data_IF_607584437087
#
_entry.id   IF_607584437087
#
_cell.length_a   1.000
_cell.length_b   1.000
_cell.length_c   1.000
_cell.angle_alpha   90.00
_cell.angle_beta   90.00
_cell.angle_gamma   90.00
#
_symmetry.space_group_name_H-M   'P 1'
#
loop_
_entity.id
_entity.type
_entity.pdbx_description
1 polymer ?
#
# COMPACT_ATOMS: atom_id res chain seq x y z
N UNK A 1 25.09 11.04 14.08
CA UNK A 1 25.03 11.06 12.90
C UNK A 1 25.50 9.86 12.08
N UNK A 2 24.84 9.94 10.48
CA UNK A 2 25.85 8.59 9.70
C UNK A 2 26.76 8.29 9.78
N UNK A 3 27.82 9.03 10.26
CA UNK A 3 29.07 9.10 10.12
C UNK A 3 29.85 8.38 10.84
N UNK A 4 29.24 8.64 12.53
CA UNK A 4 29.50 8.11 13.32
C UNK A 4 28.80 6.73 13.94
N UNK A 5 27.41 6.15 13.12
CA UNK A 5 27.20 5.20 13.42
C UNK A 5 27.95 4.35 12.36
N UNK A 6 28.86 4.86 10.97
CA UNK A 6 29.39 4.15 9.85
C UNK A 6 30.34 3.48 10.64
N UNK A 7 31.32 4.46 11.41
CA UNK A 7 32.30 4.03 12.29
C UNK A 7 32.01 3.28 13.36
N UNK A 8 30.88 3.29 13.99
CA UNK A 8 30.54 1.98 15.32
C UNK A 8 30.45 1.15 14.22
N UNK A 9 29.91 0.87 12.94
CA UNK A 9 29.73 -0.36 12.25
C UNK A 9 28.01 -0.67 12.15
N UNK A 10 27.29 -0.25 13.09
CA UNK A 10 25.82 0.04 13.09
C UNK A 10 25.35 0.28 11.46
N UNK A 11 26.26 0.86 10.73
CA UNK A 11 25.32 0.78 9.12
C UNK A 11 26.64 0.78 8.42
N UNK A 12 25.96 0.07 7.83
CA UNK A 12 26.72 -0.09 6.27
C UNK A 12 27.70 1.01 5.35
N UNK A 13 28.65 1.20 5.23
CA UNK A 13 29.25 2.51 4.40
C UNK A 13 28.57 2.58 3.61
N UNK A 14 28.40 1.50 1.87
CA UNK A 14 27.30 1.60 0.87
C UNK A 14 26.18 2.86 1.39
N UNK A 15 25.68 2.52 2.52
CA UNK A 15 24.10 2.86 2.69
C UNK A 15 24.01 3.95 3.14
N UNK A 16 25.52 4.60 3.50
CA UNK A 16 26.10 6.29 4.01
C UNK A 16 26.25 6.55 2.66
N UNK A 17 27.37 6.07 1.71
CA UNK A 17 27.10 6.61 0.01
C UNK A 17 26.08 6.81 -0.49
N UNK A 18 25.56 6.13 -0.58
CA UNK A 18 23.91 6.10 -1.50
C UNK A 18 23.28 7.54 -0.57
N UNK A 19 23.07 7.24 0.50
CA UNK A 19 22.44 8.38 1.26
C UNK A 19 22.97 10.08 0.74
N UNK A 20 24.30 9.92 0.68
CA UNK A 20 25.05 11.42 0.02
C UNK A 20 25.01 11.61 -1.30
N UNK A 21 24.78 10.30 -2.23
CA UNK A 21 24.47 10.62 -3.85
C UNK A 21 23.07 11.28 -3.88
N UNK A 22 22.03 10.85 -3.13
CA UNK A 22 20.73 11.59 -2.92
C UNK A 22 20.91 12.99 -2.99
N UNK A 23 21.32 13.09 -1.24
CA UNK A 23 21.54 14.12 -0.76
C UNK A 23 22.38 15.40 -1.05
N UNK A 24 23.16 14.96 -2.61
CA UNK A 24 24.10 15.53 -2.37
C UNK A 24 23.58 17.37 -3.18
N UNK A 25 22.64 17.28 -3.46
CA UNK A 25 22.23 18.63 -4.10
C UNK A 25 21.68 19.69 -3.22
N UNK A 26 21.42 18.87 -1.97
CA UNK A 26 20.59 19.91 -0.99
C UNK A 26 21.50 20.85 -0.25
N UNK A 27 21.44 21.84 0.65
CA UNK A 27 21.65 22.64 1.42
C UNK A 27 23.01 22.00 2.61
N UNK A 28 23.78 22.56 3.16
CA UNK A 28 24.19 21.82 4.51
C UNK A 28 23.67 21.86 5.47
N UNK A 29 22.59 22.73 5.64
CA UNK A 29 21.61 22.91 6.73
C UNK A 29 20.47 21.09 6.18
N UNK A 30 20.04 21.31 5.35
CA UNK A 30 19.40 19.94 5.02
C UNK A 30 19.71 18.90 4.53
N UNK A 31 21.25 18.79 4.48
CA UNK A 31 21.80 17.48 4.79
C UNK A 31 21.85 17.06 5.96
N UNK A 32 21.99 18.21 6.85
CA UNK A 32 21.96 17.73 8.21
C UNK A 32 20.62 16.73 9.11
N UNK A 33 19.67 17.79 8.29
CA UNK A 33 18.42 17.11 8.94
C UNK A 33 17.89 15.59 8.25
N UNK A 34 18.57 15.14 7.05
CA UNK A 34 18.60 13.99 6.70
C UNK A 34 19.42 13.44 7.15
N UNK A 35 21.01 13.42 7.48
CA UNK A 35 22.00 12.66 8.20
C UNK A 35 20.98 12.11 9.46
N UNK A 36 20.77 13.10 10.27
CA UNK A 36 19.86 12.84 11.51
C UNK A 36 18.83 11.82 11.10
N UNK A 37 17.93 12.06 10.13
CA UNK A 37 16.82 11.44 10.12
C UNK A 37 17.37 9.40 9.73
N UNK A 38 18.27 9.88 8.92
CA UNK A 38 18.78 8.09 8.58
C UNK A 38 19.76 7.64 9.41
N UNK A 39 20.51 8.56 10.70
CA UNK A 39 20.88 7.68 11.61
C UNK A 39 20.44 6.71 12.29
N UNK A 40 18.86 7.51 12.17
CA UNK A 40 17.47 6.76 13.47
C UNK A 40 17.36 5.61 12.96
N UNK A 41 17.32 5.07 11.83
CA UNK A 41 16.83 4.23 11.00
C UNK A 41 17.63 3.50 10.15
N UNK A 42 18.85 3.86 10.11
CA UNK A 42 19.99 2.87 8.64
C UNK A 42 20.16 1.86 8.94
N UNK A 43 20.02 1.45 10.56
CA UNK A 43 20.59 -0.39 10.96
C UNK A 43 19.44 -0.73 10.96
N UNK A 44 17.99 -0.46 10.90
CA UNK A 44 17.01 -0.99 11.04
C UNK A 44 16.45 -1.51 9.84
N UNK A 45 16.32 0.07 8.93
CA UNK A 45 15.49 0.06 7.60
C UNK A 45 16.72 -1.13 6.40
N UNK A 46 15.99 -2.15 5.78
CA UNK A 46 16.45 -2.12 4.38
C UNK A 46 16.43 -0.55 3.38
N UNK A 47 17.73 -0.89 2.66
CA UNK A 47 17.64 0.37 1.55
C UNK A 47 16.80 0.83 0.92
N UNK A 48 15.45 -0.10 0.43
CA UNK A 48 14.51 0.45 -0.51
C UNK A 48 13.56 1.29 0.52
N UNK A 49 13.38 0.79 1.67
CA UNK A 49 12.50 1.46 2.72
C UNK A 49 13.19 3.03 2.87
N UNK A 50 14.45 2.75 3.63
CA UNK A 50 15.32 4.42 3.90
C UNK A 50 15.68 5.21 2.84
N UNK A 51 15.20 4.90 1.50
CA UNK A 51 15.42 5.76 0.42
C UNK A 51 14.02 6.24 -0.11
N UNK A 52 12.98 5.46 0.28
CA UNK A 52 11.56 6.36 0.95
C UNK A 52 12.03 7.34 1.73
N UNK A 53 12.41 7.17 3.23
CA UNK A 53 12.79 8.13 4.48
C UNK A 53 13.38 9.50 3.72
N UNK A 54 14.42 8.94 3.03
CA UNK A 54 15.84 10.31 2.27
C UNK A 54 15.15 11.01 1.49
N UNK A 55 13.51 10.32 0.59
CA UNK A 55 13.36 11.15 -0.72
C UNK A 55 12.13 12.04 0.19
N UNK A 56 11.20 11.30 1.20
CA UNK A 56 10.75 12.34 1.70
C UNK A 56 11.45 13.79 2.54
N UNK A 57 12.61 13.47 3.29
CA UNK A 57 13.36 14.30 3.69
C UNK A 57 13.57 15.20 2.52
N UNK A 58 14.69 15.12 1.60
CA UNK A 58 15.10 15.84 0.22
C UNK A 58 13.64 16.63 0.29
N UNK A 59 12.43 16.07 0.18
CA UNK A 59 11.15 16.79 -0.40
C UNK A 59 10.59 18.01 1.05
N UNK A 60 10.89 17.69 1.75
CA UNK A 60 10.90 18.22 3.17
C UNK A 60 11.71 19.43 2.82
N UNK A 61 12.73 19.70 3.11
CA UNK A 61 14.24 20.54 2.36
C UNK A 61 13.69 21.36 1.72
N UNK A 62 13.51 20.69 0.55
CA UNK A 62 13.18 22.35 -0.47
C UNK A 62 12.07 21.69 -1.23
N UNK A 63 10.64 21.54 -0.49
CA UNK A 63 9.25 21.58 -1.67
C UNK A 63 9.21 22.22 -2.74
N UNK A 64 10.50 23.64 -2.73
CA UNK A 64 10.06 24.26 -4.45
C UNK A 64 10.70 23.54 -5.33
N UNK A 65 11.78 22.84 -5.02
CA UNK A 65 12.74 21.89 -5.88
C UNK A 65 11.97 21.08 -6.38
N UNK A 66 11.29 20.35 -5.46
CA UNK A 66 10.31 19.01 -5.46
C UNK A 66 9.44 19.48 -6.48
N UNK A 67 8.75 20.25 -6.15
CA UNK A 67 7.69 20.96 -6.92
C UNK A 67 8.12 21.18 -8.76
N UNK A 68 9.29 21.92 -8.95
CA UNK A 68 10.32 22.32 -10.12
C UNK A 68 10.23 20.34 -10.70
N UNK A 69 10.67 19.74 -10.12
CA UNK A 69 11.13 18.69 -10.51
C UNK A 69 9.67 17.81 -10.80
N UNK A 70 8.96 17.58 -9.70
CA UNK A 70 7.60 17.31 -10.45
C UNK A 70 6.64 18.10 -11.70
N UNK A 71 7.08 19.18 -11.69
CA UNK A 71 6.74 19.77 -12.83
C UNK A 71 7.11 19.50 -14.37
N UNK A 72 8.60 19.20 -14.23
CA UNK A 72 9.47 19.06 -15.39
C UNK A 72 9.75 17.17 -15.58
N UNK A 73 8.98 16.21 -14.62
CA UNK A 73 8.36 15.08 -14.54
C UNK A 73 7.19 14.88 -15.37
N UNK A 74 6.29 15.73 -15.22
CA UNK A 74 4.74 16.11 -16.28
C UNK A 74 5.20 15.92 -17.47
N UNK A 75 6.10 16.83 -18.18
CA UNK A 75 6.88 17.18 -19.44
C UNK A 75 6.71 15.85 -20.30
N UNK A 76 7.37 14.87 -19.70
CA UNK A 76 7.42 13.51 -19.69
C UNK A 76 6.36 12.64 -20.07
N UNK A 77 5.16 12.96 -19.10
CA UNK A 77 4.19 12.67 -19.40
C UNK A 77 3.50 11.34 -20.94
N UNK A 78 2.70 10.44 -21.42
CA UNK A 78 3.02 10.22 -22.15
C UNK A 78 2.32 8.24 -21.91
N UNK A 79 1.63 7.79 -23.65
CA UNK A 79 1.57 6.60 -23.52
C UNK A 79 2.41 5.61 -24.59
N UNK A 80 2.95 5.10 -24.20
CA UNK A 80 3.70 4.28 -24.64
C UNK A 80 3.94 3.00 -25.50
N UNK A 81 3.78 2.60 -26.71
CA UNK A 81 3.31 1.47 -27.18
C UNK A 81 4.64 0.73 -28.04
N UNK A 82 5.04 -0.63 -27.59
CA UNK A 82 5.66 -1.72 -28.26
C UNK A 82 5.55 -2.08 -29.59
N UNK A 83 6.99 -1.60 -30.31
CA UNK A 83 6.64 -2.11 -31.83
C UNK A 83 6.77 -3.85 -31.30
N UNK A 84 5.42 -4.47 -31.67
CA UNK A 84 5.01 -5.62 -31.37
C UNK A 84 5.57 -6.59 -30.47
N UNK A 85 5.51 -7.18 -29.32
CA UNK A 85 5.24 -8.13 -28.82
C UNK A 85 5.27 -9.77 -29.80
N UNK A 86 5.93 -10.82 -29.43
CA UNK A 86 5.65 -12.00 -30.02
C UNK A 86 4.02 -12.51 -29.67
N UNK A 87 3.51 -13.24 -30.92
CA UNK A 87 2.34 -13.51 -31.02
C UNK A 87 1.14 -12.96 -31.12
N UNK A 88 1.46 -11.45 -31.33
CA UNK A 88 0.16 -10.53 -31.73
C UNK A 88 -0.16 -9.50 -30.64
N UNK A 89 0.28 -9.92 -29.12
CA UNK A 89 0.74 -8.78 -28.20
C UNK A 89 1.07 -8.18 -28.04
N UNK A 90 1.11 -6.89 -27.78
CA UNK A 90 1.84 -5.57 -27.32
C UNK A 90 1.79 -4.87 -25.98
N UNK A 91 3.00 -4.22 -25.54
CA UNK A 91 3.10 -3.71 -24.22
C UNK A 91 2.98 -2.55 -24.61
N UNK A 92 2.25 -1.81 -23.31
CA UNK A 92 1.39 -0.34 -23.72
C UNK A 92 2.17 0.11 -21.90
N UNK A 93 3.31 1.22 -21.85
CA UNK A 93 3.50 1.89 -20.71
C UNK A 93 2.85 3.08 -20.86
N UNK A 94 2.15 3.39 -19.60
CA UNK A 94 1.58 4.68 -19.47
C UNK A 94 2.27 5.40 -18.48
N UNK A 95 2.58 6.49 -18.21
CA UNK A 95 2.98 7.50 -17.45
C UNK A 95 2.28 8.52 -17.39
N UNK A 96 1.46 8.81 -16.21
CA UNK A 96 0.57 9.74 -16.01
C UNK A 96 -0.02 9.97 -14.83
N UNK A 97 -0.43 11.02 -14.09
CA UNK A 97 -0.64 11.36 -12.55
C UNK A 97 -1.37 10.43 -12.39
N UNK A 98 -0.65 10.04 -10.76
CA UNK A 98 -1.39 8.82 -9.97
C UNK A 98 -2.64 8.65 -9.79
N UNK A 99 -3.76 9.85 -10.12
CA UNK A 99 -5.31 10.04 -9.76
C UNK A 99 -5.65 9.34 -11.01
N UNK A 100 -5.42 9.77 -12.11
CA UNK A 100 -5.73 9.20 -13.28
C UNK A 100 -5.37 7.76 -13.56
N UNK A 101 -4.05 7.40 -13.14
CA UNK A 101 -3.99 5.82 -12.98
C UNK A 101 -4.45 4.85 -12.17
N UNK A 102 -5.18 5.13 -10.83
CA UNK A 102 -5.50 4.71 -10.15
C UNK A 102 -7.29 4.35 -10.41
N UNK A 103 -7.70 5.42 -10.79
CA UNK A 103 -8.85 5.46 -11.89
C UNK A 103 -8.76 4.51 -12.82
N UNK A 104 -8.05 4.51 -13.59
CA UNK A 104 -7.70 3.83 -14.71
C UNK A 104 -8.00 2.17 -14.41
N UNK A 105 -6.87 2.02 -12.97
CA UNK A 105 -6.55 0.43 -12.80
C UNK A 105 -8.12 -0.03 -11.64
N UNK A 106 -8.73 0.83 -11.68
CA UNK A 106 -10.17 0.31 -10.61
C UNK A 106 -11.49 0.67 -11.68
N UNK A 107 -11.52 1.15 -12.91
CA UNK A 107 -11.94 0.98 -14.42
C UNK A 107 -11.87 -0.48 -14.54
N UNK A 108 -10.48 -1.21 -15.04
CA UNK A 108 -10.26 -2.02 -15.61
C UNK A 108 -10.53 -3.07 -14.63
N UNK A 109 -10.53 -3.27 -13.31
CA UNK A 109 -11.04 -3.89 -12.29
C UNK A 109 -12.64 -4.22 -12.54
N UNK A 110 -13.29 -3.36 -12.42
CA UNK A 110 -14.96 -3.07 -12.33
C UNK A 110 -14.68 -3.85 -13.99
N UNK A 111 -14.69 -3.04 -15.13
CA UNK A 111 -14.95 -4.39 -16.10
C UNK A 111 -14.67 -5.44 -15.86
N UNK A 112 -13.18 -6.13 -15.50
CA UNK A 112 -12.60 -7.40 -15.13
C UNK A 112 -14.15 -8.17 -14.53
N UNK A 113 -14.50 -7.53 -13.37
CA UNK A 113 -15.48 -7.98 -12.43
C UNK A 113 -16.63 -8.22 -12.84
N UNK A 114 -17.37 -7.28 -13.62
CA UNK A 114 -18.40 -7.27 -14.48
C UNK A 114 -18.85 -8.17 -15.65
N UNK A 115 -17.52 -8.32 -16.30
CA UNK A 115 -18.00 -9.83 -17.25
C UNK A 115 -17.40 -11.21 -16.60
N UNK A 116 -16.95 -11.44 -15.49
CA UNK A 116 -17.27 -12.39 -15.08
C UNK A 116 -18.81 -12.12 -14.24
N UNK A 117 -19.33 -11.45 -13.66
CA UNK A 117 -20.45 -11.74 -13.66
C UNK A 117 -21.40 -11.78 -14.59
N UNK A 118 -21.53 -11.66 -15.55
CA UNK A 118 -21.72 -11.87 -17.05
C UNK A 118 -21.46 -13.42 -17.62
N UNK A 119 -20.68 -14.22 -16.84
CA UNK A 119 -20.10 -15.56 -17.15
C UNK A 119 -18.97 -15.52 -17.74
N UNK A 120 -18.06 -14.50 -17.93
CA UNK A 120 -16.74 -15.10 -18.22
C UNK A 120 -16.42 -15.43 -17.01
N UNK A 121 -15.61 -16.88 -17.18
CA UNK A 121 -14.67 -17.92 -16.18
C UNK A 121 -13.18 -17.86 -16.19
N UNK A 122 -13.09 -16.86 -17.07
CA UNK A 122 -11.12 -16.87 -17.36
C UNK A 122 -10.93 -16.43 -15.51
N UNK A 123 -9.86 -16.16 -15.63
CA UNK A 123 -8.96 -16.06 -14.73
C UNK A 123 -8.95 -14.44 -14.16
N UNK A 124 -8.71 -13.59 -13.13
CA UNK A 124 -9.24 -12.10 -13.22
C UNK A 124 -8.11 -11.52 -14.14
N UNK A 125 -6.75 -11.96 -13.80
CA UNK A 125 -5.86 -10.96 -14.77
C UNK A 125 -6.17 -10.71 -16.06
N UNK A 126 -6.78 -12.08 -17.16
CA UNK A 126 -7.04 -12.18 -17.98
C UNK A 126 -8.37 -11.37 -18.55
N UNK A 127 -9.22 -11.38 -17.68
CA UNK A 127 -10.95 -10.64 -17.67
C UNK A 127 -10.21 -9.10 -17.76
N UNK A 128 -9.38 -8.76 -16.42
CA UNK A 128 -8.33 -7.45 -16.96
C UNK A 128 -7.67 -7.18 -17.48
N UNK A 129 -6.99 -7.71 -18.96
CA UNK A 129 -6.58 -7.76 -20.40
C UNK A 129 -7.55 -7.05 -21.37
N UNK A 130 -8.72 -8.48 -20.85
CA UNK A 130 -10.04 -7.79 -21.85
C UNK A 130 -11.19 -6.75 -21.75
N UNK A 131 -10.60 -6.16 -20.50
CA UNK A 131 -11.58 -4.82 -19.99
C UNK A 131 -10.64 -3.54 -20.94
N UNK A 132 -9.05 -3.56 -21.26
CA UNK A 132 -8.39 -2.45 -22.23
C UNK A 132 -9.22 -2.27 -23.01
N UNK A 133 -9.75 -3.35 -23.92
CA UNK A 133 -10.35 -3.34 -25.11
C UNK A 133 -11.52 -3.12 -25.03
N UNK A 134 -12.44 -3.17 -23.84
CA UNK A 134 -13.75 -2.34 -23.54
C UNK A 134 -13.78 -1.22 -23.13
N UNK A 135 -12.87 -0.91 -22.75
CA UNK A 135 -12.58 0.21 -21.77
C UNK A 135 -12.16 1.64 -23.21
N UNK A 136 -11.63 0.84 -24.12
CA UNK A 136 -11.49 2.10 -25.35
C UNK A 136 -13.01 2.21 -26.42
N UNK A 137 -13.79 1.48 -25.92
CA UNK A 137 -14.97 1.56 -26.47
C UNK A 137 -16.32 2.13 -25.24
N UNK A 138 -16.20 3.61 -25.27
CA UNK A 138 -17.11 4.00 -24.54
C UNK A 138 -18.92 3.69 -24.46
N UNK A 139 -19.16 3.37 -25.62
CA UNK A 139 -20.66 2.98 -25.64
C UNK A 139 -20.71 1.43 -25.01
N UNK A 140 -19.86 0.31 -25.60
CA UNK A 140 -19.76 -0.96 -25.05
C UNK A 140 -19.41 -1.13 -23.25
N UNK A 141 -18.78 0.05 -22.72
CA UNK A 141 -18.18 0.39 -21.84
C UNK A 141 -19.64 0.95 -20.84
N UNK A 142 -20.74 1.32 -21.29
CA UNK A 142 -21.88 1.90 -20.63
C UNK A 142 -22.59 -0.17 -20.71
N UNK A 143 -23.04 -0.23 -22.08
CA UNK A 143 -23.74 -1.27 -21.94
C UNK A 143 -23.32 -2.36 -20.98
N UNK A 144 -22.00 -2.58 -20.50
CA UNK A 144 -21.82 -3.48 -20.01
C UNK A 144 -22.50 -3.04 -19.04
N UNK A 145 -22.10 -1.79 -18.21
CA UNK A 145 -22.54 -1.44 -17.41
C UNK A 145 -23.98 -1.34 -16.60
N UNK A 146 -24.90 -1.38 -18.07
CA UNK A 146 -26.39 -1.73 -17.85
C UNK A 146 -26.82 -2.96 -17.52
N UNK A 147 -26.15 -3.77 -18.08
CA UNK A 147 -25.78 -5.74 -18.05
C UNK A 147 -26.15 -5.99 -16.82
N UNK A 148 -24.61 -5.24 -16.24
CA UNK A 148 -24.39 -5.54 -14.76
C UNK A 148 -25.28 -5.03 -13.50
N UNK A 149 -25.78 -4.01 -13.87
CA UNK A 149 -27.21 -3.08 -13.19
C UNK A 149 -28.11 -3.89 -13.27
N UNK A 150 -28.52 -4.64 -14.59
CA UNK A 150 -29.87 -5.35 -14.33
C UNK A 150 -29.84 -6.95 -14.00
N UNK A 151 -28.66 -7.47 -14.13
CA UNK A 151 -28.19 -9.04 -13.36
C UNK A 151 -28.13 -8.85 -11.76
N UNK A 152 -27.27 -7.64 -10.87
CA UNK A 152 -27.56 -7.02 -9.84
C UNK A 152 -28.96 -7.49 -9.01
N UNK A 153 -29.83 -6.58 -10.05
CA UNK A 153 -30.99 -6.12 -9.55
C UNK A 153 -32.14 -7.76 -9.96
N UNK A 154 -31.75 -8.65 -10.26
CA UNK A 154 -32.39 -9.98 -10.52
C UNK A 154 -32.07 -11.03 -9.32
N UNK A 155 -30.83 -11.22 -8.35
CA UNK A 155 -30.17 -11.62 -7.72
C UNK A 155 -30.78 -11.39 -6.21
N UNK A 156 -30.84 -10.15 -6.22
CA UNK A 156 -31.26 -9.06 -5.06
C UNK A 156 -32.38 -10.22 -4.82
N UNK A 157 -32.72 -10.51 -3.52
CA UNK A 157 -34.74 -10.77 -2.96
C UNK A 157 -35.54 -9.58 -3.03
N UNK A 158 -36.64 -9.74 -3.76
CA UNK A 158 -37.63 -8.31 -3.12
C UNK A 158 -37.74 -8.00 -1.63
N UNK A 159 -37.01 -7.02 -0.93
CA UNK A 159 -37.53 -6.56 0.40
C UNK A 159 -38.94 -5.99 -0.33
N UNK A 160 -39.96 -6.06 0.65
CA UNK A 160 -41.03 -4.53 1.07
C UNK A 160 -40.58 -3.52 1.00
N UNK A 161 -40.97 -2.49 0.52
CA UNK A 161 -40.95 -1.31 -0.25
C UNK A 161 -40.89 -0.38 0.97
N UNK A 162 -39.65 -0.01 1.84
CA UNK A 162 -39.47 1.37 2.62
C UNK A 162 -39.11 2.28 1.92
N UNK A 163 -39.69 3.37 1.42
CA UNK A 163 -39.78 4.58 1.25
C UNK A 163 -38.38 5.13 1.44
N UNK A 164 -37.34 5.14 0.92
CA UNK A 164 -36.64 5.82 0.51
C UNK A 164 -36.86 6.43 -1.45
N UNK A 165 -37.07 8.17 -1.22
CA UNK A 165 -37.23 8.41 -2.09
C UNK A 165 -35.54 9.30 -2.65
N UNK A 166 -35.06 8.82 -3.18
CA UNK A 166 -33.51 9.36 -3.80
C UNK A 166 -32.93 8.38 -4.47
N UNK A 167 -33.72 7.71 -5.76
CA UNK A 167 -32.96 6.90 -6.98
C UNK A 167 -33.75 7.10 -8.17
N UNK A 168 -34.83 8.28 -8.54
CA UNK A 168 -35.19 8.10 -9.80
C UNK A 168 -33.95 8.83 -10.69
N UNK A 169 -33.33 8.14 -11.72
CA UNK A 169 -32.36 8.45 -12.58
C UNK A 169 -31.02 7.86 -12.20
N UNK A 170 -31.03 6.43 -11.74
CA UNK A 170 -29.97 5.16 -11.59
C UNK A 170 -29.10 4.77 -12.43
N UNK A 171 -28.42 6.41 -13.55
CA UNK A 171 -27.14 5.65 -14.12
C UNK A 171 -26.12 4.92 -13.23
N UNK A 172 -25.73 4.06 -13.38
CA UNK A 172 -24.33 3.46 -12.92
C UNK A 172 -23.85 4.09 -13.11
N UNK A 173 -22.55 5.41 -12.00
CA UNK A 173 -21.85 6.04 -11.69
C UNK A 173 -20.60 5.40 -13.19
N UNK A 174 -20.29 5.63 -13.84
CA UNK A 174 -19.52 5.14 -15.09
C UNK A 174 -17.61 5.43 -13.83
N UNK A 175 -17.47 6.26 -13.22
CA UNK A 175 -16.53 6.45 -12.71
C UNK A 175 -16.81 5.94 -11.07
N UNK A 176 -15.47 4.42 -11.12
CA UNK A 176 -15.92 3.57 -9.89
C UNK A 176 -14.49 4.86 -8.77
N UNK A 177 -15.32 4.26 -7.28
CA UNK A 177 -14.80 4.85 -6.19
C UNK A 177 -13.04 4.84 -6.62
N UNK A 178 -12.06 5.39 -6.21
CA UNK A 178 -10.71 4.77 -5.98
C UNK A 178 -10.10 5.31 -4.77
N UNK A 179 -9.30 5.06 -4.02
CA UNK A 179 -8.77 5.36 -2.47
C UNK A 179 -7.12 5.35 -2.49
N UNK A 180 -7.38 6.69 -2.28
CA UNK A 180 -5.84 7.41 -2.11
C UNK A 180 -5.46 7.18 -0.76
N UNK A 181 -4.05 6.27 -0.01
CA UNK A 181 -3.88 6.51 1.53
C UNK A 181 -2.86 7.48 1.25
N UNK A 182 -3.20 8.60 1.88
CA UNK A 182 -2.04 10.01 1.94
C UNK A 182 -1.98 9.74 3.66
N UNK A 183 -0.45 9.97 4.23
CA UNK A 183 -0.38 9.94 5.55
C UNK A 183 0.49 11.71 5.34
N UNK A 184 -0.12 12.35 6.41
CA UNK A 184 0.40 13.64 6.46
C UNK A 184 0.87 14.37 7.73
N UNK A 185 1.68 14.59 8.45
CA UNK A 185 2.06 15.02 9.25
C UNK A 185 1.37 16.42 10.20
N UNK A 186 1.40 16.79 11.06
CA UNK A 186 0.77 17.65 11.98
C UNK A 186 1.14 18.64 11.35
N UNK A 187 2.51 18.94 10.80
CA UNK A 187 3.12 20.19 10.42
C UNK A 187 2.37 20.38 9.60
N UNK A 188 2.69 19.84 8.30
CA UNK A 188 1.66 19.51 7.00
C UNK A 188 0.60 20.04 7.04
N UNK A 189 -0.43 19.34 7.79
CA UNK A 189 -2.11 20.25 8.02
C UNK A 189 -2.14 21.37 8.75
N UNK A 190 -0.60 22.55 9.38
CA UNK A 190 -1.16 23.54 10.08
C UNK A 190 -0.53 24.32 9.00
N UNK A 191 0.54 24.31 8.06
CA UNK A 191 1.03 25.69 7.18
C UNK A 191 0.69 25.31 5.67
N UNK A 192 1.03 26.33 5.19
CA UNK A 192 0.98 26.72 3.75
C UNK A 192 2.60 25.65 3.16
N UNK A 193 2.64 24.66 2.88
CA UNK A 193 3.59 23.67 2.85
C UNK A 193 4.25 22.48 3.35
N UNK A 194 4.49 21.38 2.78
CA UNK A 194 4.24 20.75 3.48
C UNK A 194 4.48 19.01 2.63
N UNK A 195 4.92 17.79 3.20
CA UNK A 195 5.14 16.67 2.62
C UNK A 195 3.82 15.84 2.82
N UNK A 196 3.28 15.15 2.20
CA UNK A 196 2.79 14.22 2.16
C UNK A 196 3.20 12.88 1.33
N UNK A 197 3.22 11.84 2.24
CA UNK A 197 3.60 10.61 1.54
C UNK A 197 2.21 9.10 1.20
N UNK A 198 2.40 9.04 0.40
CA UNK A 198 1.17 8.51 -0.42
C UNK A 198 1.77 7.09 -0.64
N UNK A 199 1.41 6.16 -0.63
CA UNK A 199 1.37 4.98 -0.27
C UNK A 199 1.81 4.19 -1.92
N UNK A 200 2.36 3.39 -2.28
CA UNK A 200 2.70 2.83 -3.87
C UNK A 200 3.46 3.86 -4.34
N UNK A 201 3.45 5.21 -3.92
CA UNK A 201 3.91 6.57 -4.82
C UNK A 201 5.07 7.02 -4.17
N UNK A 202 5.13 7.20 -2.76
CA UNK A 202 6.15 7.78 -2.02
C UNK A 202 5.73 9.71 -1.24
N UNK A 203 6.93 9.97 -1.45
CA UNK A 203 6.43 11.41 -0.81
C UNK A 203 6.69 12.64 -1.76
N UNK A 204 5.95 13.13 -1.72
CA UNK A 204 4.84 14.25 -2.57
C UNK A 204 4.48 15.56 -1.77
N UNK A 205 4.76 16.96 -2.51
CA UNK A 205 4.34 17.67 -1.82
C UNK A 205 2.58 18.39 -1.19
N UNK A 206 2.52 18.87 -0.71
CA UNK A 206 0.71 18.97 -0.12
C UNK A 206 0.11 19.21 -0.76
N UNK A 207 0.77 20.63 -2.25
CA UNK A 207 0.25 20.99 -3.16
C UNK A 207 0.25 19.71 -4.38
N UNK A 208 0.97 18.86 -4.26
CA UNK A 208 0.92 17.87 -5.57
C UNK A 208 -0.79 17.08 -5.13
N UNK A 209 -0.55 16.80 -3.77
CA UNK A 209 -1.57 15.84 -3.46
C UNK A 209 -2.63 16.41 -3.36
N UNK A 210 -3.09 17.55 -3.14
CA UNK A 210 -4.33 18.85 -3.36
C UNK A 210 -4.87 18.75 -5.01
N UNK A 211 -3.26 19.21 -5.42
CA UNK A 211 -4.15 19.18 -7.21
C UNK A 211 -4.80 17.72 -7.66
N UNK A 212 -4.00 16.31 -7.25
CA UNK A 212 -4.94 15.56 -7.48
C UNK A 212 -6.04 15.21 -6.92
N UNK A 213 -6.44 15.86 -5.55
CA UNK A 213 -7.81 15.90 -4.88
C UNK A 213 -8.89 16.83 -5.31
N UNK A 214 -8.20 17.65 -5.82
CA UNK A 214 -9.44 19.24 -6.11
C UNK A 214 -10.34 19.05 -7.24
N UNK A 215 -10.29 18.34 -7.70
CA UNK A 215 -11.78 17.73 -8.60
C UNK A 215 -12.33 16.38 -8.11
N UNK A 216 -12.17 16.22 -6.96
CA UNK A 216 -12.72 15.04 -6.57
C UNK A 216 -13.91 15.07 -5.20
N UNK A 217 -14.65 14.14 -5.22
CA UNK A 217 -15.38 13.96 -3.88
C UNK A 217 -14.81 13.23 -2.93
N UNK A 218 -14.17 13.68 -1.90
CA UNK A 218 -13.18 13.02 -0.72
C UNK A 218 -14.32 12.76 0.24
N UNK A 219 -14.21 11.78 0.34
CA UNK A 219 -14.48 10.72 1.81
C UNK A 219 -13.61 10.59 2.60
N UNK A 220 -13.32 12.00 3.92
CA UNK A 220 -12.19 11.80 4.60
C UNK A 220 -12.40 10.57 6.00
N UNK A 221 -12.08 8.95 5.54
CA UNK A 221 -12.00 7.87 6.83
C UNK A 221 -11.48 8.45 7.80
N UNK A 222 -12.44 8.45 9.20
CA UNK A 222 -11.88 8.91 10.35
C UNK A 222 -10.55 8.28 10.57
N UNK A 223 -9.89 8.36 11.69
CA UNK A 223 -8.67 7.72 12.17
C UNK A 223 -9.22 6.49 12.76
N UNK A 224 -8.87 5.12 12.39
CA UNK A 224 -8.82 3.99 12.71
C UNK A 224 -8.25 3.76 14.49
N UNK A 225 -9.05 4.02 15.46
CA UNK A 225 -9.00 3.41 16.69
C UNK A 225 -8.09 1.96 17.00
N UNK A 226 -6.92 1.62 16.38
CA UNK A 226 -6.21 0.61 16.41
C UNK A 226 -6.29 -0.15 17.21
N UNK A 227 -6.84 0.53 18.74
CA UNK A 227 -6.58 -0.46 20.21
C UNK A 227 -7.66 -1.07 20.51
N UNK A 228 -8.63 -0.64 19.74
CA UNK A 228 -10.13 -0.86 20.12
C UNK A 228 -10.91 -1.94 19.43
N UNK A 229 -10.37 -2.52 17.86
CA UNK A 229 -10.83 -2.63 17.16
C UNK A 229 -11.31 -4.70 17.59
N UNK A 230 -12.48 -4.53 18.03
CA UNK A 230 -12.87 -5.87 18.16
C UNK A 230 -12.41 -6.99 17.03
N UNK A 231 -11.95 -7.98 17.78
CA UNK A 231 -11.94 -9.32 16.66
C UNK A 231 -12.99 -9.95 16.52
N UNK A 232 -12.59 -11.10 15.42
CA UNK A 232 -13.64 -12.13 15.52
C UNK A 232 -13.28 -13.33 15.65
N UNK A 233 -14.75 -14.36 15.37
CA UNK A 233 -14.42 -15.79 15.46
C UNK A 233 -14.48 -16.20 14.45
N UNK A 234 -13.55 -16.18 13.69
CA UNK A 234 -14.08 -16.78 11.97
C UNK A 234 -12.51 -16.44 11.20
N UNK A 235 -12.07 -17.45 10.58
CA UNK A 235 -10.70 -17.60 9.42
C UNK A 235 -10.44 -16.74 8.98
N UNK A 236 -11.74 -15.97 8.19
CA UNK A 236 -11.57 -15.07 6.95
C UNK A 236 -11.67 -13.84 7.76
N UNK A 237 -10.52 -12.81 7.34
CA UNK A 237 -10.82 -11.68 7.94
C UNK A 237 -11.19 -10.25 7.32
N UNK A 238 -11.55 -9.60 8.39
CA UNK A 238 -12.60 -8.84 8.04
C UNK A 238 -11.96 -7.08 6.82
N UNK A 239 -12.44 -6.99 6.15
CA UNK A 239 -11.57 -5.22 5.69
C UNK A 239 -11.73 -4.61 6.76
N UNK A 240 -12.00 -4.44 8.20
CA UNK A 240 -11.58 -3.67 9.32
C UNK A 240 -10.67 -3.86 9.26
N UNK A 241 -10.08 -4.86 9.86
CA UNK A 241 -9.42 -5.65 10.51
C UNK A 241 -7.99 -5.38 9.66
N UNK A 242 -8.20 -6.44 8.16
CA UNK A 242 -7.10 -5.99 7.29
C UNK A 242 -6.60 -4.39 7.14
N UNK A 243 -7.50 -3.55 6.71
CA UNK A 243 -7.08 -2.24 6.92
C UNK A 243 -6.05 -1.98 8.26
N UNK A 244 -6.40 -2.12 9.15
CA UNK A 244 -5.84 -1.88 10.47
C UNK A 244 -4.81 -2.57 10.59
N UNK A 245 -4.57 -3.69 10.23
CA UNK A 245 -3.01 -4.34 10.49
C UNK A 245 -2.57 -3.68 9.31
N UNK A 246 -3.02 -3.33 8.18
CA UNK A 246 -1.62 -2.13 7.27
C UNK A 246 -1.50 -1.34 7.55
N UNK A 247 -2.23 -0.27 8.51
CA UNK A 247 -2.04 1.02 8.91
C UNK A 247 -0.99 0.80 10.10
N UNK A 248 -1.24 -0.04 11.32
CA UNK A 248 -0.06 -0.47 11.95
C UNK A 248 1.30 -0.54 11.59
N UNK A 249 0.66 -2.09 10.63
CA UNK A 249 2.36 -1.93 10.69
C UNK A 249 2.30 -2.79 8.56
N UNK A 250 2.98 -1.41 8.04
CA UNK A 250 3.00 -1.28 6.50
C UNK A 250 3.23 -1.72 5.57
N UNK A 251 4.60 -2.55 6.43
CA UNK A 251 5.23 -3.27 5.67
C UNK A 251 5.43 -4.66 5.99
N UNK A 252 6.03 -5.86 4.78
CA UNK A 252 6.00 -7.12 5.23
C UNK A 252 6.75 -7.64 6.45
N UNK A 253 6.16 -8.21 7.00
CA UNK A 253 6.70 -8.41 9.22
C UNK A 253 7.78 -9.58 8.91
N UNK A 254 8.20 -9.90 7.91
CA UNK A 254 9.98 -10.95 8.19
C UNK A 254 11.01 -10.10 8.32
N UNK A 255 11.37 -10.42 8.92
CA UNK A 255 13.19 -9.90 8.96
C UNK A 255 13.60 -9.53 8.39
N UNK A 256 13.97 -8.13 7.83
CA UNK A 256 14.84 -6.90 6.58
C UNK A 256 13.73 -7.12 5.30
N UNK A 257 12.51 -7.43 5.85
CA UNK A 257 12.07 -7.25 4.12
C UNK A 257 11.58 -6.00 3.75
N UNK A 258 11.12 -6.17 1.85
CA UNK A 258 11.36 -4.49 1.47
C UNK A 258 10.34 -4.03 1.46
N UNK A 259 9.13 -5.40 1.20
CA UNK A 259 7.77 -4.93 0.79
C UNK A 259 6.94 -3.91 1.42
N UNK A 260 6.06 -2.88 0.94
CA UNK A 260 4.85 -2.22 1.69
C UNK A 260 3.82 -2.20 0.84
N UNK A 261 3.46 -3.50 0.14
CA UNK A 261 1.91 -3.38 -1.03
C UNK A 261 1.02 -4.00 0.09
N UNK A 262 0.03 -2.96 0.05
CA UNK A 262 -1.49 -3.69 0.29
C UNK A 262 -1.85 -5.10 -0.56
N UNK A 263 -1.23 -5.50 -1.22
CA UNK A 263 -1.49 -6.81 -2.12
C UNK A 263 -0.87 -7.78 -1.41
N UNK A 264 0.36 -7.89 0.15
CA UNK A 264 0.22 -8.65 0.92
C UNK A 264 -0.70 -9.18 1.03
N UNK A 265 -0.44 -10.90 1.59
CA UNK A 265 -1.45 -11.85 2.69
C UNK A 265 -1.34 -11.15 3.77
N UNK A 266 -2.68 -11.01 4.37
CA UNK A 266 -2.63 -10.50 6.17
C UNK A 266 -2.96 -11.92 6.66
N UNK A 267 -2.13 -12.89 7.35
CA UNK A 267 -1.22 -14.36 8.04
C UNK A 267 -1.77 -14.16 9.40
N UNK A 268 -2.29 -15.03 9.79
CA UNK A 268 -2.12 -15.56 11.33
C UNK A 268 -0.75 -15.75 11.72
N UNK A 269 -0.18 -15.05 12.36
CA UNK A 269 1.12 -15.28 13.81
C UNK A 269 0.85 -16.75 14.17
N UNK A 270 0.15 -16.53 14.99
CA UNK A 270 -0.60 -18.31 15.53
C UNK A 270 -1.72 -18.71 14.48
N UNK A 271 -1.51 -20.30 14.04
CA UNK A 271 -2.50 -20.93 13.40
C UNK A 271 -3.99 -20.70 14.14
N UNK A 272 -4.80 -20.29 13.21
CA UNK A 272 -6.23 -20.04 13.32
C UNK A 272 -6.69 -21.43 13.70
N UNK A 273 -7.43 -21.80 14.93
CA UNK A 273 -8.18 -23.31 14.82
C UNK A 273 -9.83 -23.02 14.91
N UNK A 274 -10.47 -23.58 14.79
CA UNK A 274 -11.89 -23.65 14.90
C UNK A 274 -12.35 -23.46 16.07
N UNK A 275 -13.39 -22.51 16.65
CA UNK A 275 -14.23 -22.85 17.69
C UNK A 275 -14.62 -24.31 18.18
N UNK A 276 -15.37 -24.69 16.58
CA UNK A 276 -15.42 -26.19 16.54
C UNK A 276 -15.06 -27.37 17.28
N UNK A 277 -13.38 -26.90 16.88
CA UNK A 277 -12.07 -28.27 17.37
C UNK A 277 -11.61 -27.37 18.65
N UNK A 278 -12.18 -26.62 18.98
CA UNK A 278 -11.76 -26.29 20.62
C UNK A 278 -10.82 -25.48 20.31
N UNK A 279 -10.79 -24.29 19.52
CA UNK A 279 -9.94 -22.85 19.41
C UNK A 279 -10.61 -21.73 20.48
N UNK A 280 -9.75 -21.25 20.96
CA UNK A 280 -10.69 -20.14 21.81
C UNK A 280 -11.31 -18.59 20.64
N UNK A 281 -12.04 -17.99 21.59
CA UNK A 281 -12.60 -16.77 20.89
C UNK A 281 -11.74 -15.55 20.45
N UNK A 282 -11.72 -15.14 19.50
CA UNK A 282 -11.08 -13.44 19.72
C UNK A 282 -9.75 -13.92 18.40
N UNK A 283 -9.25 -14.93 17.69
CA UNK A 283 -8.07 -15.37 17.35
C UNK A 283 -7.68 -14.95 16.21
N UNK A 284 -9.07 -14.21 15.34
CA UNK A 284 -8.45 -13.12 14.49
C UNK A 284 -8.69 -11.83 14.31
N UNK A 285 -7.66 -10.97 14.77
CA UNK A 285 -7.52 -9.87 15.41
C UNK A 285 -6.47 -8.88 15.16
N UNK A 286 -5.78 -8.06 15.56
CA UNK A 286 -4.45 -7.22 15.13
C UNK A 286 -3.30 -7.85 15.55
N UNK A 287 -3.46 -8.15 16.82
CA UNK A 287 -2.67 -9.00 17.51
C UNK A 287 -1.73 -9.78 17.82
N UNK A 288 -2.99 -10.76 16.35
CA UNK A 288 -2.84 -12.41 16.00
C UNK A 288 -2.29 -12.08 14.47
N UNK A 289 -2.32 -11.05 13.80
CA UNK A 289 -2.31 -10.54 12.43
C UNK A 289 -0.68 -9.88 12.20
N UNK A 290 -0.31 -10.11 10.45
CA UNK A 290 0.46 -9.51 10.34
C UNK A 290 0.83 -9.27 8.65
N UNK A 291 1.24 -8.80 8.11
CA UNK A 291 1.29 -8.53 6.38
C UNK A 291 2.41 -9.05 6.13
N UNK A 292 2.71 -10.64 5.46
CA UNK A 292 3.36 -10.96 4.51
C UNK A 292 2.81 -11.48 3.24
N UNK A 293 4.33 -11.32 2.48
CA UNK A 293 4.13 -11.63 1.17
C UNK A 293 3.97 -13.41 0.70
N UNK A 294 3.46 -14.07 -0.20
CA UNK A 294 3.24 -15.26 -0.34
C UNK A 294 4.67 -16.26 -0.12
N UNK A 295 6.02 -15.53 -0.66
CA UNK A 295 7.13 -15.82 -0.54
C UNK A 295 7.78 -16.13 1.11
N UNK A 296 7.49 -15.45 1.96
CA UNK A 296 7.67 -15.16 3.31
C UNK A 296 7.04 -16.25 4.71
N UNK A 297 5.90 -16.18 3.46
CA UNK A 297 4.60 -16.97 4.29
C UNK A 297 5.20 -18.65 4.01
N UNK A 298 5.62 -18.81 2.81
CA UNK A 298 6.04 -20.62 2.91
C UNK A 298 7.55 -20.33 3.55
N UNK A 299 8.16 -19.72 3.79
CA UNK A 299 9.28 -19.68 4.77
C UNK A 299 9.02 -19.69 6.21
N UNK A 300 7.98 -18.55 6.73
CA UNK A 300 7.30 -19.56 7.92
C UNK A 300 6.99 -20.43 8.29
N UNK A 301 6.33 -21.04 7.21
CA UNK A 301 5.48 -22.12 7.20
C UNK A 301 6.52 -23.36 7.15
N UNK A 302 7.41 -23.34 6.54
CA UNK A 302 8.37 -24.64 5.77
C UNK A 302 9.76 -24.17 6.43
N UNK A 303 10.58 -23.34 6.50
CA UNK A 303 11.69 -23.11 6.90
C UNK A 303 12.12 -22.69 7.99
N UNK A 304 11.40 -23.53 9.18
CA UNK A 304 11.49 -23.62 10.49
C UNK A 304 11.71 -22.21 11.23
N UNK A 305 11.21 -21.09 10.53
CA UNK A 305 11.33 -20.26 11.25
C UNK A 305 9.99 -19.71 12.42
N UNK A 306 10.33 -19.67 13.46
CA UNK A 306 9.33 -18.93 13.93
C UNK A 306 8.88 -17.89 14.39
N UNK A 307 7.84 -17.60 15.03
CA UNK A 307 7.51 -16.08 15.11
C UNK A 307 6.17 -15.67 16.18
N UNK A 308 6.66 -14.71 17.16
CA UNK A 308 5.59 -14.72 18.07
C UNK A 308 5.04 -12.98 18.06
N UNK A 309 4.12 -13.07 18.27
CA UNK A 309 3.45 -11.24 18.43
C UNK A 309 3.11 -10.92 20.03
N UNK A 310 4.11 -10.68 20.73
CA UNK A 310 3.52 -10.28 22.03
C UNK A 310 2.53 -8.92 22.58
N UNK A 311 2.97 -8.09 21.08
CA UNK A 311 1.61 -7.02 20.99
C UNK A 311 1.54 -7.20 20.10
N UNK A 312 0.00 -6.32 19.27
CA UNK A 312 0.19 -5.60 17.82
C UNK A 312 0.89 -4.72 17.42
N UNK A 313 1.38 -5.07 16.35
CA UNK A 313 2.40 -4.30 15.70
C UNK A 313 3.88 -5.15 15.98
N UNK A 314 4.27 -5.84 17.01
CA UNK A 314 5.39 -6.28 17.35
C UNK A 314 5.58 -7.35 17.18
N UNK A 315 6.47 -8.39 16.30
CA UNK A 315 6.75 -9.58 16.07
C UNK A 315 8.33 -9.76 16.21
N UNK A 316 8.22 -11.03 17.26
CA UNK A 316 9.55 -11.77 17.48
C UNK A 316 9.85 -12.80 16.67
N UNK A 317 10.89 -12.70 15.40
CA UNK A 317 10.97 -14.15 14.80
C UNK A 317 12.47 -15.04 15.57
N UNK A 318 12.59 -15.84 15.57
CA UNK A 318 13.60 -16.60 15.93
C UNK A 318 14.03 -17.26 14.21
N UNK A 319 14.96 -17.54 13.99
CA UNK A 319 15.92 -17.70 12.53
C UNK A 319 16.18 -19.50 13.01
N UNK A 320 16.21 -20.39 11.87
CA UNK A 320 16.59 -21.50 11.94
C UNK A 320 17.82 -21.74 13.16
N UNK A 321 18.55 -21.00 13.11
CA UNK A 321 19.98 -21.02 13.46
C UNK A 321 19.83 -20.14 14.75
N UNK A 322 18.90 -19.92 15.65
CA UNK A 322 18.82 -19.46 16.70
C UNK A 322 18.79 -18.25 16.67
N UNK A 323 19.36 -17.37 16.15
CA UNK A 323 18.75 -15.93 15.84
C UNK A 323 17.57 -15.08 15.79
N UNK A 324 17.54 -14.10 16.82
CA UNK A 324 16.34 -13.17 17.23
C UNK A 324 16.46 -12.34 16.46
N UNK A 325 15.00 -11.80 16.00
CA UNK A 325 14.54 -10.60 15.71
C UNK A 325 13.61 -9.64 15.88
N UNK A 326 13.84 -8.39 16.50
CA UNK A 326 12.43 -7.93 16.55
C UNK A 326 11.87 -7.38 15.32
N UNK A 327 10.66 -6.81 15.02
CA UNK A 327 10.28 -6.25 13.85
C UNK A 327 9.07 -5.41 14.11
N UNK A 328 8.67 -4.31 14.13
CA UNK A 328 8.34 -3.52 14.24
C UNK A 328 7.85 -2.07 13.46
N UNK A 329 7.23 -0.88 13.32
CA UNK A 329 6.66 -0.42 12.11
C UNK A 329 8.23 0.77 11.76
N UNK A 330 9.05 0.92 12.46
CA UNK A 330 10.29 1.40 12.15
C UNK A 330 11.23 0.05 11.72
N UNK A 331 10.87 -0.81 11.45
CA UNK A 331 12.25 -2.28 11.00
C UNK A 331 12.72 -3.27 11.85
N UNK A 332 13.31 -3.94 11.22
CA UNK A 332 14.60 -4.94 12.06
C UNK A 332 15.02 -4.62 12.92
N UNK A 333 15.19 -5.02 14.33
CA UNK A 333 16.19 -4.87 15.47
C UNK A 333 17.04 -6.02 15.57
N UNK A 334 18.41 -6.38 15.75
CA UNK A 334 18.92 -7.24 16.37
C UNK A 334 18.57 -7.15 17.76
N UNK A 335 18.28 -7.80 19.10
CA UNK A 335 18.31 -8.15 20.18
C UNK A 335 19.98 -8.15 20.59
N UNK A 336 20.47 -7.22 21.52
CA UNK A 336 21.65 -7.46 22.19
C UNK A 336 22.44 -8.74 22.05
N UNK A 337 23.16 -9.40 21.29
CA UNK A 337 24.15 -10.34 21.54
C UNK A 337 24.37 -10.52 23.54
N UNK A 338 23.28 -11.94 23.97
CA UNK A 338 23.77 -12.25 25.26
C UNK A 338 25.41 -12.23 25.23
N UNK A 339 25.92 -11.68 26.15
CA UNK A 339 27.65 -11.96 26.40
C UNK A 339 28.07 -13.01 27.02
#
# INVERSE_FOLDING_TARGET
>A
SVWAKMQAGDIRPWVGRRTAELSRHLSLAAVGVVDRRVARYGHSLTWGRLAKVVQAVVVEADPSMAAAAADSRRAEHGVFLSRSANDGTRVATVVADARDLLWFDASLDRIADGIGLLGDSDAKDIRRAKAVGILADPQRTLDLFAAVAGTARRLEPAAPDAGCRCRRGGGVDPRPPATLYVHVCRDTLSGTGGVARVEDIGAVTADQAKRWLGDCHVTVKPVIDLPGLAAVDAYEIPDRIREAVHLLIPADVFPYATNTSRQMDVDHTDPYVSPDDGGPPGQTGVGNLGPMTRRHHRIKTHGRWRVQQPYPGIYVWRSPHGRYYLVDHTGTHQPPRSA
#
